data_IF_695772930372
#
_entry.id   IF_695772930372
#
_cell.length_a   1.000
_cell.length_b   1.000
_cell.length_c   1.000
_cell.angle_alpha   90.00
_cell.angle_beta   90.00
_cell.angle_gamma   90.00
#
_symmetry.space_group_name_H-M   'P 1'
#
loop_
_entity.id
_entity.type
_entity.pdbx_description
1 polymer ?
#
# COMPACT_ATOMS: atom_id res chain seq x y z
N UNK A 1 2.84 23.30 -0.69
CA UNK A 1 3.27 21.82 -2.19
C UNK A 1 3.00 21.59 -3.24
N UNK A 2 2.73 21.92 -4.49
CA UNK A 2 2.11 21.27 -5.70
C UNK A 2 2.00 19.95 -5.85
N UNK A 3 1.26 19.66 -6.47
CA UNK A 3 1.10 17.50 -6.65
C UNK A 3 2.60 17.28 -7.40
N UNK A 4 3.15 18.37 -8.29
CA UNK A 4 4.79 17.50 -9.09
C UNK A 4 5.32 17.48 -7.40
N UNK A 5 5.75 18.86 -6.91
CA UNK A 5 6.68 18.52 -5.78
C UNK A 5 6.33 17.28 -4.79
N UNK A 6 5.08 17.28 -4.83
CA UNK A 6 4.57 15.98 -3.83
C UNK A 6 5.12 14.89 -4.23
N UNK A 7 4.93 14.52 -5.96
CA UNK A 7 5.55 13.09 -6.12
C UNK A 7 6.99 13.17 -5.94
N UNK A 8 7.83 14.34 -6.26
CA UNK A 8 9.16 14.78 -6.11
C UNK A 8 9.73 14.46 -4.51
N UNK A 9 8.70 14.83 -3.63
CA UNK A 9 8.57 14.07 -2.19
C UNK A 9 8.53 12.91 -1.95
N UNK A 10 7.47 12.14 -2.39
CA UNK A 10 6.93 11.14 -2.58
C UNK A 10 8.34 10.10 -2.69
N UNK A 11 8.82 10.37 -3.99
CA UNK A 11 9.92 9.91 -4.26
C UNK A 11 11.31 9.94 -4.03
N UNK A 12 11.59 11.16 -2.76
CA UNK A 12 12.82 11.14 -2.30
C UNK A 12 13.24 9.91 -1.88
N UNK A 13 14.95 10.44 -1.44
CA UNK A 13 15.97 9.17 -0.94
C UNK A 13 15.75 9.42 0.38
N UNK A 14 15.26 10.08 0.73
CA UNK A 14 15.13 10.58 2.40
C UNK A 14 13.66 10.15 2.92
N UNK A 15 12.46 9.71 2.04
CA UNK A 15 11.09 9.21 2.41
C UNK A 15 11.51 7.85 2.93
N UNK A 16 11.37 8.11 4.59
CA UNK A 16 11.22 6.63 5.33
C UNK A 16 10.86 5.55 4.32
N UNK A 17 11.59 4.78 4.54
CA UNK A 17 10.97 3.37 4.02
C UNK A 17 10.40 2.23 5.08
N UNK A 18 10.49 0.53 4.88
CA UNK A 18 9.71 0.09 5.57
C UNK A 18 10.07 -0.14 7.38
N UNK A 19 11.33 -0.51 6.74
CA UNK A 19 12.07 -0.71 8.23
C UNK A 19 12.14 0.87 8.95
N UNK A 20 12.19 1.36 8.51
CA UNK A 20 11.48 2.87 9.54
C UNK A 20 10.23 2.47 10.70
N UNK A 21 8.94 2.05 9.70
CA UNK A 21 7.71 2.26 10.03
C UNK A 21 7.44 0.80 10.93
N UNK A 22 8.03 -0.25 11.35
CA UNK A 22 8.17 -1.16 11.25
C UNK A 22 9.26 -0.95 13.08
N UNK A 23 10.65 -0.49 12.90
CA UNK A 23 11.45 -0.48 14.31
C UNK A 23 10.55 1.05 14.74
N UNK A 24 9.78 1.66 14.25
CA UNK A 24 9.52 2.73 14.93
C UNK A 24 8.38 2.62 15.71
N UNK A 25 7.69 1.66 15.34
CA UNK A 25 5.50 1.59 15.89
C UNK A 25 5.49 -0.03 16.31
N UNK A 26 6.67 -1.01 16.10
CA UNK A 26 6.27 -2.17 16.51
C UNK A 26 7.53 -2.76 17.13
N UNK A 27 7.11 -3.93 18.06
CA UNK A 27 7.91 -4.66 18.20
C UNK A 27 7.50 -6.08 18.27
N UNK A 28 8.98 -7.05 18.62
CA UNK A 28 9.26 -8.22 18.27
C UNK A 28 9.14 -9.02 16.74
N UNK A 29 9.17 -7.67 15.89
CA UNK A 29 8.96 -8.14 14.46
C UNK A 29 9.69 -9.05 13.83
N UNK A 30 8.79 -10.43 13.56
CA UNK A 30 9.42 -11.51 13.29
C UNK A 30 9.31 -11.61 11.50
N UNK A 31 10.13 -11.31 10.53
CA UNK A 31 9.93 -11.86 9.24
C UNK A 31 9.95 -13.18 8.58
N UNK A 32 8.86 -12.98 7.41
CA UNK A 32 8.63 -14.64 7.15
C UNK A 32 8.55 -14.59 5.76
N UNK A 33 9.24 -15.33 5.33
CA UNK A 33 9.74 -15.52 3.93
C UNK A 33 8.76 -16.25 2.78
N UNK A 34 8.96 -15.66 1.39
CA UNK A 34 8.53 -17.01 0.18
C UNK A 34 7.17 -17.32 0.12
N UNK A 35 6.90 -17.66 -0.89
CA UNK A 35 5.66 -17.65 -1.10
C UNK A 35 4.87 -19.37 -1.10
N UNK A 36 6.02 -20.22 -1.35
CA UNK A 36 5.55 -21.54 -1.45
C UNK A 36 5.11 -22.20 -2.44
N UNK A 37 5.76 -21.53 -3.67
CA UNK A 37 5.46 -21.76 -5.13
C UNK A 37 6.80 -22.07 -5.72
N UNK A 38 7.22 -20.74 -5.64
CA UNK A 38 8.42 -20.00 -6.48
C UNK A 38 9.64 -19.49 -5.97
N UNK A 39 9.76 -18.17 -5.19
CA UNK A 39 10.61 -17.32 -4.72
C UNK A 39 9.97 -16.39 -3.59
N UNK A 40 11.53 -16.08 -2.38
CA UNK A 40 10.88 -14.97 -1.76
C UNK A 40 11.07 -13.91 -2.68
N UNK A 41 10.43 -12.74 -2.74
CA UNK A 41 10.70 -11.69 -3.60
C UNK A 41 10.84 -10.82 -2.75
N UNK A 42 12.30 -9.86 -2.78
CA UNK A 42 12.81 -8.89 -1.96
C UNK A 42 12.12 -7.80 -1.83
N UNK A 43 11.26 -7.60 -2.78
CA UNK A 43 10.81 -5.94 -3.28
C UNK A 43 8.91 -6.17 -1.97
N UNK A 44 8.55 -7.37 -1.59
CA UNK A 44 7.52 -7.22 -0.29
C UNK A 44 7.93 -7.63 0.56
N UNK A 45 8.46 -7.22 1.72
CA UNK A 45 8.42 -7.81 3.23
C UNK A 45 7.33 -8.01 4.18
N UNK A 46 6.92 -8.89 4.51
CA UNK A 46 6.01 -8.96 5.72
C UNK A 46 6.76 -9.97 7.02
N UNK A 47 5.71 -9.84 7.89
CA UNK A 47 5.99 -10.78 9.40
C UNK A 47 5.00 -10.45 10.12
N UNK A 48 5.23 -11.19 11.54
CA UNK A 48 4.44 -10.77 12.48
C UNK A 48 4.60 -10.00 13.12
N UNK A 49 4.53 -9.20 13.97
CA UNK A 49 4.99 -8.16 14.93
C UNK A 49 3.80 -7.86 16.26
N UNK A 50 4.29 -7.22 17.14
CA UNK A 50 3.41 -6.65 18.39
C UNK A 50 3.16 -5.48 18.29
N UNK A 51 1.56 -4.84 18.58
CA UNK A 51 1.36 -3.44 18.21
C UNK A 51 0.92 -3.26 19.13
N UNK A 52 1.39 -2.16 20.29
CA UNK A 52 0.48 -2.16 22.25
C UNK A 52 -0.09 -3.53 22.60
N UNK A 53 0.62 -4.64 22.68
CA UNK A 53 -0.05 -5.92 22.88
C UNK A 53 -0.23 -6.51 22.01
N UNK A 54 -1.28 -6.15 20.99
CA UNK A 54 -1.77 -7.10 19.74
C UNK A 54 -0.66 -7.25 18.94
N UNK A 55 -1.22 -8.63 18.61
CA UNK A 55 -0.40 -9.38 17.83
C UNK A 55 -1.02 -9.08 16.38
N UNK A 56 -0.21 -8.45 15.09
CA UNK A 56 -0.74 -7.85 14.44
C UNK A 56 0.40 -8.65 12.83
N UNK A 57 0.19 -8.93 11.65
CA UNK A 57 0.47 -9.01 10.73
C UNK A 57 1.07 -7.68 9.58
N UNK A 58 2.19 -7.67 9.62
CA UNK A 58 2.36 -6.53 8.68
C UNK A 58 3.27 -6.97 7.07
N UNK A 59 2.72 -6.03 6.23
CA UNK A 59 2.77 -6.75 5.07
C UNK A 59 3.50 -5.48 4.04
N UNK A 60 4.54 -5.20 3.49
CA UNK A 60 4.83 -3.57 2.80
C UNK A 60 5.66 -4.09 1.51
N UNK A 61 5.40 -2.60 0.53
CA UNK A 61 6.74 -2.81 -0.15
C UNK A 61 8.09 -2.31 0.20
N UNK A 62 9.60 -3.13 -0.01
CA UNK A 62 10.39 -2.69 0.13
C UNK A 62 11.42 -1.98 -0.69
N UNK A 63 11.46 -0.78 -0.49
CA UNK A 63 12.59 -0.36 -1.39
C UNK A 63 13.86 0.59 -0.08
N UNK A 64 15.36 0.24 -1.44
CA UNK A 64 16.52 0.12 -0.37
C UNK A 64 16.99 2.36 0.22
N UNK A 65 17.54 2.01 0.79
CA UNK A 65 18.17 3.51 1.31
C UNK A 65 19.65 4.03 0.56
N UNK A 66 19.94 2.69 -0.75
CA UNK A 66 21.05 3.04 -1.57
C UNK A 66 20.45 2.73 -2.76
N UNK A 67 21.37 2.64 -3.78
CA UNK A 67 21.12 2.03 -5.22
C UNK A 67 21.35 0.98 -5.39
N UNK A 68 22.31 -0.16 -4.28
CA UNK A 68 22.40 -1.14 -4.61
C UNK A 68 21.08 -2.11 -3.67
N UNK A 69 20.83 -1.61 -2.17
CA UNK A 69 19.48 -1.76 -2.17
C UNK A 69 18.38 -1.88 -2.59
N UNK A 70 18.19 -0.97 -3.34
CA UNK A 70 16.81 -0.73 -4.09
C UNK A 70 17.23 -1.29 -5.33
N UNK A 71 18.66 -2.00 -6.29
CA UNK A 71 18.91 -3.23 -6.88
C UNK A 71 18.30 -4.47 -6.17
N UNK A 72 18.67 -4.51 -5.03
CA UNK A 72 18.19 -5.92 -4.46
C UNK A 72 16.75 -6.09 -3.78
N UNK A 73 16.00 -5.12 -3.99
CA UNK A 73 14.69 -5.29 -3.82
C UNK A 73 13.92 -4.98 -5.08
N UNK A 74 14.68 -4.92 -6.18
CA UNK A 74 13.63 -4.45 -7.17
C UNK A 74 12.93 -3.02 -7.08
N UNK A 75 13.51 -2.06 -6.35
CA UNK A 75 12.86 -0.53 -6.67
C UNK A 75 11.49 -0.43 -5.74
N UNK A 76 11.38 -1.46 -4.80
CA UNK A 76 9.85 -1.67 -4.65
C UNK A 76 8.92 -2.34 -5.59
N UNK A 77 9.36 -2.69 -6.45
CA UNK A 77 8.49 -3.31 -7.50
C UNK A 77 8.32 -5.00 -7.76
N UNK A 78 7.30 -4.86 -7.09
CA UNK A 78 6.72 -6.84 -6.71
C UNK A 78 6.13 -7.62 -7.91
N UNK A 79 7.21 -8.92 -7.98
CA UNK A 79 7.10 -10.05 -9.10
C UNK A 79 5.59 -10.53 -8.67
N UNK A 80 5.60 -11.53 -9.26
CA UNK A 80 3.58 -12.30 -8.62
C UNK A 80 4.01 -12.62 -7.56
N UNK A 81 5.06 -13.54 -7.11
CA UNK A 81 5.58 -14.46 -6.04
C UNK A 81 5.53 -13.35 -4.80
N UNK A 82 5.50 -11.86 -4.83
CA UNK A 82 5.76 -11.06 -4.02
C UNK A 82 4.12 -11.22 -3.47
N UNK A 83 3.43 -10.57 -4.36
CA UNK A 83 1.93 -10.74 -3.87
C UNK A 83 1.19 -12.40 -3.66
N UNK A 84 1.68 -13.44 -4.33
CA UNK A 84 1.73 -14.41 -3.64
C UNK A 84 1.90 -14.63 -2.39
N UNK A 85 3.30 -14.22 -1.54
CA UNK A 85 4.11 -14.28 -0.47
C UNK A 85 3.07 -13.32 0.23
N UNK A 86 2.47 -12.53 0.02
CA UNK A 86 1.46 -11.26 0.54
C UNK A 86 0.10 -11.95 0.85
N UNK A 87 -0.41 -13.01 0.18
CA UNK A 87 -1.80 -13.40 -0.39
C UNK A 87 -1.30 -14.40 1.30
N UNK A 88 -0.33 -15.08 1.45
CA UNK A 88 0.09 -16.34 1.96
C UNK A 88 -0.01 -15.91 3.70
N UNK A 89 0.35 -14.45 3.65
CA UNK A 89 0.85 -13.43 5.25
C UNK A 89 -0.93 -13.46 5.53
N UNK A 90 -1.26 -12.89 4.58
CA UNK A 90 -2.82 -12.96 4.90
C UNK A 90 -3.76 -13.88 5.49
N UNK A 91 -3.77 -14.62 4.52
CA UNK A 91 -4.48 -16.00 5.06
C UNK A 91 -3.90 -16.51 6.52
N UNK A 92 -2.55 -16.59 6.66
CA UNK A 92 -2.24 -16.78 8.59
C UNK A 92 -2.44 -15.77 9.05
N UNK A 93 -3.16 -14.27 8.75
CA UNK A 93 -3.51 -13.56 9.68
C UNK A 93 -4.56 -14.10 10.22
N UNK A 94 -5.91 -14.14 8.85
CA UNK A 94 -7.07 -14.59 9.31
C UNK A 94 -7.29 -15.71 10.56
N UNK A 95 -6.34 -16.51 9.58
CA UNK A 95 -6.39 -17.84 10.31
C UNK A 95 -5.88 -17.87 11.84
N UNK A 96 -5.15 -16.53 12.34
CA UNK A 96 -4.77 -17.01 13.97
C UNK A 96 -5.33 -15.39 14.63
N UNK A 97 -6.49 -15.11 13.74
CA UNK A 97 -7.50 -13.46 13.98
C UNK A 97 -6.76 -12.68 14.20
N UNK A 98 -5.47 -12.09 13.64
CA UNK A 98 -4.48 -10.90 13.68
C UNK A 98 -5.02 -9.94 12.91
N UNK A 99 -5.42 -8.50 13.07
CA UNK A 99 -5.32 -7.26 11.82
C UNK A 99 -3.78 -7.59 11.00
N UNK A 100 -4.35 -6.76 9.62
CA UNK A 100 -3.15 -6.92 8.86
C UNK A 100 -2.88 -5.50 8.80
N UNK A 101 -2.24 -5.08 8.35
CA UNK A 101 -1.14 -3.83 8.29
C UNK A 101 -0.61 -4.06 6.99
N UNK A 102 -1.14 -2.71 5.84
CA UNK A 102 -0.36 -2.93 4.36
C UNK A 102 0.55 -1.39 4.43
N UNK A 103 1.60 -1.38 3.97
CA UNK A 103 2.30 -0.72 3.55
C UNK A 103 2.80 -0.42 2.61
N UNK A 104 2.32 0.81 1.41
CA UNK A 104 2.29 1.09 -0.17
C UNK A 104 3.23 2.22 -0.31
N UNK A 105 4.39 1.31 -0.99
CA UNK A 105 5.78 2.40 -1.28
C UNK A 105 6.35 1.84 -2.40
N UNK A 106 5.17 1.73 -4.16
CA UNK A 106 5.48 1.03 -5.20
C UNK A 106 5.52 1.64 -6.24
N UNK A 107 6.39 2.32 -7.53
CA UNK A 107 6.29 2.56 -8.44
C UNK A 107 5.08 2.35 -9.23
N UNK A 108 5.09 0.45 -9.23
CA UNK A 108 4.15 -0.45 -9.74
C UNK A 108 4.72 -1.88 -9.44
N UNK A 109 3.77 -3.09 -10.10
CA UNK A 109 3.83 -4.04 -9.73
C UNK A 109 4.98 -4.32 -11.08
N UNK A 110 5.99 -4.87 -11.30
CA UNK A 110 7.65 -5.19 -11.81
C UNK A 110 7.04 -5.56 -13.62
N UNK A 111 7.32 -4.44 -14.44
CA UNK A 111 7.02 -4.92 -15.99
C UNK A 111 7.86 -5.44 -16.41
N UNK A 112 8.19 -6.85 -15.71
CA UNK A 112 9.45 -7.95 -17.10
C UNK A 112 8.29 -9.07 -17.41
N UNK A 113 9.46 -9.67 -18.41
CA UNK A 113 8.73 -11.04 -19.23
C UNK A 113 8.85 -12.11 -18.28
N UNK A 114 9.57 -12.36 -17.27
CA UNK A 114 9.30 -13.25 -16.49
C UNK A 114 8.51 -13.26 -15.07
N UNK A 115 7.66 -12.42 -14.85
CA UNK A 115 6.73 -11.28 -13.98
C UNK A 115 5.46 -11.85 -14.66
N UNK A 116 5.55 -11.13 -16.38
CA UNK A 116 4.18 -11.96 -17.18
C UNK A 116 4.03 -13.33 -16.98
N UNK A 117 5.10 -14.34 -17.53
CA UNK A 117 5.45 -15.24 -17.53
C UNK A 117 4.62 -16.28 -16.04
N UNK A 118 5.56 -15.79 -15.18
CA UNK A 118 4.84 -16.30 -13.92
C UNK A 118 3.70 -15.78 -13.48
N UNK A 119 2.69 -15.45 -14.36
CA UNK A 119 1.35 -14.68 -14.12
C UNK A 119 1.01 -13.47 -12.80
N UNK A 120 1.78 -12.09 -13.55
CA UNK A 120 1.76 -10.97 -12.48
C UNK A 120 0.17 -10.41 -12.46
N UNK A 121 -0.79 -10.29 -13.46
CA UNK A 121 -2.10 -9.96 -13.39
C UNK A 121 -3.04 -10.69 -12.91
N UNK A 122 -2.71 -12.28 -12.63
CA UNK A 122 -3.14 -13.15 -12.04
C UNK A 122 -2.84 -13.11 -10.43
N UNK A 123 -1.29 -12.80 -10.07
CA UNK A 123 -1.01 -12.45 -8.30
C UNK A 123 -1.85 -11.85 -7.93
N UNK A 124 -1.67 -10.47 -8.76
CA UNK A 124 -2.83 -9.26 -8.52
C UNK A 124 -3.86 -9.34 -8.41
N UNK A 125 -4.43 -9.91 -9.18
CA UNK A 125 -6.21 -10.01 -8.82
C UNK A 125 -6.37 -11.06 -7.67
N UNK A 126 -5.80 -12.25 -7.31
CA UNK A 126 -5.74 -12.96 -6.39
C UNK A 126 -5.57 -12.11 -4.53
N UNK A 127 -4.63 -11.31 -5.03
CA UNK A 127 -4.02 -10.80 -3.87
C UNK A 127 -5.58 -9.44 -3.41
N UNK A 128 -6.15 -8.75 -4.41
CA UNK A 128 -7.47 -7.73 -4.39
C UNK A 128 -8.40 -8.86 -3.89
N UNK A 129 -8.44 -10.25 -4.61
CA UNK A 129 -9.90 -10.98 -3.48
C UNK A 129 -9.38 -11.60 -2.84
N UNK A 130 -8.30 -11.82 -2.21
CA UNK A 130 -8.53 -11.81 -1.19
C UNK A 130 -8.52 -11.14 -0.07
N UNK A 131 -7.92 -9.97 0.27
CA UNK A 131 -8.45 -8.54 0.68
C UNK A 131 -9.95 -8.59 0.92
N UNK A 132 -10.20 -8.38 -0.26
CA UNK A 132 -11.99 -8.33 -0.57
C UNK A 132 -12.70 -9.22 0.51
N UNK A 133 -12.06 -10.41 1.08
CA UNK A 133 -12.69 -11.45 1.89
C UNK A 133 -12.17 -11.93 2.87
N UNK A 134 -11.10 -11.30 3.43
CA UNK A 134 -10.73 -11.17 4.72
C UNK A 134 -11.56 -10.94 6.23
N UNK A 135 -11.44 -11.26 6.92
CA UNK A 135 -12.39 -11.94 7.75
C UNK A 135 -11.89 -10.86 9.01
N UNK A 136 -10.66 -10.31 9.58
CA UNK A 136 -10.15 -9.54 9.85
C UNK A 136 -9.79 -8.08 9.77
N UNK A 137 -9.63 -7.17 10.39
CA UNK A 137 -9.21 -6.34 10.73
C UNK A 137 -8.01 -5.60 9.63
N UNK A 138 -8.15 -4.61 8.56
CA UNK A 138 -7.21 -4.53 7.39
C UNK A 138 -7.02 -3.13 7.59
N UNK A 139 -5.96 -2.50 7.37
CA UNK A 139 -5.94 -0.91 7.26
C UNK A 139 -4.38 -0.86 5.84
N UNK A 140 -4.58 -0.29 5.37
CA UNK A 140 -3.30 0.31 4.13
C UNK A 140 -2.74 1.61 4.71
N UNK A 141 -1.44 1.57 4.51
CA UNK A 141 -0.98 3.31 4.34
C UNK A 141 -0.52 3.24 3.41
N UNK A 142 -0.45 4.00 2.38
CA UNK A 142 0.05 4.24 1.24
C UNK A 142 1.06 5.65 2.13
N UNK A 143 2.68 5.31 1.84
CA UNK A 143 3.88 5.92 2.37
C UNK A 143 4.79 6.76 1.37
N UNK A 144 4.86 6.12 0.47
CA UNK A 144 5.27 6.75 -0.58
C UNK A 144 4.40 6.71 -2.35
N UNK A 145 5.22 6.10 -2.84
CA UNK A 145 4.36 6.40 -4.39
C UNK A 145 3.23 4.85 -4.13
N UNK A 146 1.93 5.12 -4.74
CA UNK A 146 1.05 4.27 -4.72
C UNK A 146 0.58 4.27 -6.02
N UNK A 147 1.24 3.28 -7.16
CA UNK A 147 0.88 3.34 -8.45
C UNK A 147 0.27 1.71 -8.70
N UNK A 148 -0.90 2.26 -9.82
CA UNK A 148 -1.49 1.72 -10.46
C UNK A 148 -2.36 0.19 -9.68
N UNK A 149 -2.03 -0.97 -10.25
CA UNK A 149 -2.54 -2.11 -9.97
C UNK A 149 -1.10 -3.09 -8.75
N UNK A 150 -0.13 -2.44 -8.97
CA UNK A 150 0.23 -2.67 -7.99
C UNK A 150 0.52 -2.42 -6.51
N UNK A 151 0.24 -1.22 -6.48
CA UNK A 151 -0.21 -0.82 -4.98
C UNK A 151 -1.39 -1.30 -4.88
N UNK A 152 -2.53 -1.19 -5.51
CA UNK A 152 -3.96 -1.89 -5.28
C UNK A 152 -3.79 -2.96 -4.62
N UNK A 153 -3.07 -4.33 -5.22
CA UNK A 153 -2.50 -5.03 -4.66
C UNK A 153 -2.35 -5.57 -3.54
N UNK A 154 -2.20 -4.53 -2.81
CA UNK A 154 -2.09 -4.63 -1.29
C UNK A 154 -2.56 -3.06 -0.26
N UNK A 155 -4.00 -2.55 -1.06
CA UNK A 155 -4.78 -1.38 -0.92
C UNK A 155 -5.84 -1.78 -0.28
N UNK A 156 -6.85 -2.81 -0.86
CA UNK A 156 -7.46 -3.04 -0.77
C UNK A 156 -8.10 -3.01 1.15
N UNK A 157 -8.50 -2.70 1.79
CA UNK A 157 -8.57 -2.31 3.01
C UNK A 157 -10.11 -1.69 3.86
N UNK A 158 -10.18 -2.06 5.27
CA UNK A 158 -11.27 -1.43 5.92
C UNK A 158 -10.86 0.04 5.99
N UNK A 159 -9.90 0.17 6.42
CA UNK A 159 -9.32 1.50 6.32
C UNK A 159 -8.12 2.05 5.41
N UNK A 160 -8.22 2.62 4.22
CA UNK A 160 -6.91 3.12 3.60
C UNK A 160 -6.66 4.43 3.82
N UNK A 161 -5.37 4.45 4.06
CA UNK A 161 -4.89 5.84 4.71
C UNK A 161 -3.54 6.56 3.68
N UNK A 162 -3.20 7.42 3.87
CA UNK A 162 -2.23 8.58 3.03
C UNK A 162 -1.58 9.11 4.11
N UNK A 163 -0.26 8.98 3.84
CA UNK A 163 0.96 10.02 4.14
C UNK A 163 0.38 11.43 3.29
N UNK A 164 0.72 12.49 3.91
CA UNK A 164 0.12 14.25 3.87
C UNK A 164 1.55 13.90 2.18
N UNK A 165 2.32 13.58 2.56
CA UNK A 165 3.39 13.96 0.79
C UNK A 165 3.18 12.51 0.01
N UNK A 166 2.45 11.54 0.22
CA UNK A 166 2.48 10.59 -0.53
C UNK A 166 1.30 10.59 -1.78
N UNK A 167 1.56 10.15 -3.03
CA UNK A 167 0.47 9.70 -4.03
C UNK A 167 0.16 8.57 -4.55
N UNK A 168 -1.22 8.57 -4.55
CA UNK A 168 -1.49 7.36 -5.25
C UNK A 168 -2.88 7.68 -6.83
N UNK A 169 -1.97 6.71 -7.96
CA UNK A 169 -2.24 7.10 -9.37
C UNK A 169 -2.87 5.62 -9.97
N UNK A 170 -3.67 6.18 -10.97
CA UNK A 170 -3.82 4.24 -11.47
C UNK A 170 -2.56 4.56 -12.54
N UNK A 171 -1.86 5.33 -13.26
CA UNK A 171 -0.38 5.09 -13.73
C UNK A 171 0.03 6.38 -13.52
N UNK A 172 1.49 6.35 -14.38
CA UNK A 172 2.37 7.18 -13.51
C UNK A 172 2.58 8.64 -14.04
N UNK A 173 2.49 9.46 -13.46
CA UNK A 173 2.45 11.14 -14.28
C UNK A 173 3.62 11.09 -15.70
N UNK A 174 4.66 10.47 -15.73
CA UNK A 174 5.36 10.61 -16.92
C UNK A 174 4.62 9.53 -18.09
N UNK A 175 3.96 8.36 -17.34
CA UNK A 175 3.43 7.54 -18.46
C UNK A 175 2.10 8.70 -18.79
N UNK A 176 1.11 9.32 -17.93
CA UNK A 176 0.25 9.91 -18.64
C UNK A 176 0.78 11.02 -19.87
N UNK A 177 1.08 11.28 -19.01
CA UNK A 177 2.04 12.86 -20.38
C UNK A 177 2.43 12.23 -21.58
N UNK A 178 3.29 10.93 -21.56
CA UNK A 178 3.31 9.75 -22.38
C UNK A 178 2.73 9.43 -23.43
N UNK A 179 1.08 9.32 -23.16
CA UNK A 179 0.49 8.36 -23.65
C UNK A 179 -0.54 9.60 -23.84
N UNK A 180 -0.93 10.88 -23.24
CA UNK A 180 -1.62 11.51 -23.73
C UNK A 180 -1.30 12.67 -24.82
N UNK A 181 -0.18 12.94 -24.73
CA UNK A 181 0.23 14.39 -25.44
C UNK A 181 1.50 14.06 -26.09
N UNK A 182 2.06 12.53 -25.85
CA UNK A 182 3.12 12.28 -26.81
C UNK A 182 4.81 12.93 -26.40
N UNK A 183 4.70 13.57 -24.97
CA UNK A 183 5.67 14.10 -24.59
C UNK A 183 5.89 13.73 -22.88
N UNK A 184 6.77 13.50 -22.62
CA UNK A 184 7.22 13.17 -21.04
C UNK A 184 7.38 14.29 -20.40
N UNK A 185 8.07 15.43 -21.10
CA UNK A 185 8.59 16.93 -20.40
C UNK A 185 7.41 17.78 -19.78
N UNK A 186 6.17 16.66 -20.27
CA UNK A 186 4.76 17.63 -19.55
C UNK A 186 4.62 16.82 -18.22
N UNK A 187 5.56 16.15 -17.97
CA UNK A 187 4.94 15.47 -16.49
C UNK A 187 4.47 16.41 -15.40
N UNK A 188 4.84 17.65 -14.99
CA UNK A 188 4.42 18.67 -14.20
C UNK A 188 3.06 18.95 -14.54
N UNK A 189 2.61 18.85 -15.66
CA UNK A 189 1.41 19.48 -15.86
C UNK A 189 0.57 17.98 -16.17
N UNK A 190 0.93 16.85 -16.08
CA UNK A 190 0.19 15.56 -15.82
C UNK A 190 -0.17 15.45 -14.40
N UNK A 191 0.68 15.96 -13.39
CA UNK A 191 0.45 15.99 -11.75
C UNK A 191 0.02 16.71 -11.24
N UNK A 192 -0.47 18.33 -11.65
CA UNK A 192 -1.69 19.25 -12.02
C UNK A 192 -3.04 18.33 -12.18
N UNK A 193 -3.26 17.52 -13.00
CA UNK A 193 -4.56 16.89 -13.75
C UNK A 193 -5.07 15.09 -13.18
N UNK A 194 -3.77 14.39 -12.38
CA UNK A 194 -4.56 13.81 -12.13
C UNK A 194 -4.71 13.46 -10.84
N UNK A 195 -5.38 14.30 -10.10
CA UNK A 195 -5.75 14.56 -8.09
C UNK A 195 -5.52 13.37 -7.81
N UNK A 196 -3.79 12.89 -7.82
CA UNK A 196 -3.20 12.18 -6.88
C UNK A 196 -2.33 12.39 -5.78
N UNK A 197 -2.58 13.58 -5.02
CA UNK A 197 -2.68 13.60 -3.32
C UNK A 197 -3.04 13.55 -2.61
N UNK A 198 -3.03 13.12 -1.44
CA UNK A 198 -3.45 12.90 -0.44
C UNK A 198 -4.45 13.23 -0.23
N UNK A 199 -4.83 14.73 0.04
CA UNK A 199 -5.26 16.12 -0.12
C UNK A 199 -6.36 15.66 -0.65
N UNK A 200 -6.03 15.72 -2.13
CA UNK A 200 -7.39 15.36 -3.10
C UNK A 200 -7.96 13.91 -3.44
N UNK A 201 -7.25 13.09 -2.86
CA UNK A 201 -8.28 11.48 -2.98
C UNK A 201 -8.67 11.57 -1.35
N UNK A 202 -8.63 12.22 -0.10
CA UNK A 202 -9.81 12.13 0.87
C UNK A 202 -10.62 13.08 0.83
N UNK A 203 -10.15 14.35 -0.18
CA UNK A 203 -11.86 14.85 -0.27
C UNK A 203 -12.61 14.15 -1.12
N UNK A 204 -12.31 13.48 -2.47
CA UNK A 204 -12.85 12.34 -3.56
C UNK A 204 -13.63 11.30 -2.54
N UNK A 205 -13.24 11.06 -1.18
CA UNK A 205 -13.61 9.97 -0.53
C UNK A 205 -12.99 8.47 -0.76
N UNK A 206 -12.22 8.60 -1.75
CA UNK A 206 -11.08 7.49 -2.37
C UNK A 206 -10.19 6.40 -1.09
N UNK A 207 -9.59 7.85 0.23
CA UNK A 207 -8.95 7.23 1.30
C UNK A 207 -10.13 7.49 2.27
N UNK A 208 -9.63 7.21 3.14
CA UNK A 208 -10.07 7.47 4.58
C UNK A 208 -9.77 8.56 5.74
N UNK A 209 -8.28 8.70 5.43
CA UNK A 209 -7.24 9.40 6.55
C UNK A 209 -6.08 9.69 5.75
N UNK A 210 -5.80 10.88 6.46
CA UNK A 210 -4.67 11.54 6.17
C UNK A 210 -3.25 11.70 6.91
N UNK A 211 -2.53 11.36 7.46
CA UNK A 211 -1.79 11.60 8.30
C UNK A 211 -0.11 12.97 8.18
N UNK A 212 -0.42 13.81 8.94
CA UNK A 212 0.27 14.60 8.24
C UNK A 212 2.16 14.81 8.79
N UNK A 213 2.52 15.02 7.58
CA UNK A 213 4.19 14.48 7.84
C UNK A 213 4.81 15.55 9.00
N UNK A 214 4.22 16.16 9.98
CA UNK A 214 5.24 17.21 10.81
C UNK A 214 5.38 16.63 12.20
N UNK A 215 6.14 17.35 13.24
CA UNK A 215 6.86 17.42 14.24
C UNK A 215 5.77 16.64 15.01
N UNK A 216 4.60 16.23 14.64
CA UNK A 216 3.97 15.19 15.55
C UNK A 216 3.79 13.74 14.62
N UNK A 217 3.75 13.41 13.47
CA UNK A 217 3.71 12.41 13.00
C UNK A 217 3.69 11.39 13.62
N UNK A 218 4.77 10.84 14.48
CA UNK A 218 4.93 9.67 15.27
C UNK A 218 3.95 9.53 15.84
N UNK A 219 3.49 10.80 17.04
CA UNK A 219 2.67 10.71 17.94
C UNK A 219 1.15 10.26 17.20
N UNK A 220 0.93 10.99 16.25
CA UNK A 220 -0.53 10.56 15.69
C UNK A 220 -0.60 9.49 14.54
N UNK A 221 0.24 9.20 14.27
CA UNK A 221 0.14 7.75 13.60
C UNK A 221 0.25 6.71 14.23
N UNK A 222 0.82 6.14 15.44
CA UNK A 222 0.43 5.48 16.56
C UNK A 222 -1.03 5.20 17.25
N UNK A 223 -1.28 6.74 17.69
CA UNK A 223 -2.57 7.05 18.17
C UNK A 223 -3.60 6.39 17.28
N UNK A 224 -3.65 6.90 15.42
CA UNK A 224 -4.55 7.43 14.94
C UNK A 224 -4.63 5.60 14.62
N UNK A 225 -3.44 5.02 14.24
CA UNK A 225 -3.48 2.94 14.44
C UNK A 225 -3.85 2.58 15.14
N UNK A 226 -3.50 2.29 16.59
CA UNK A 226 -3.88 2.07 17.95
C UNK A 226 -5.42 2.42 17.85
N UNK A 227 -6.19 3.02 17.95
CA UNK A 227 -7.69 3.05 18.02
C UNK A 227 -8.49 3.18 16.76
N UNK A 228 -7.77 2.94 15.53
CA UNK A 228 -8.56 2.29 14.33
C UNK A 228 -8.70 0.96 14.68
N UNK A 229 -7.41 -0.23 15.03
CA UNK A 229 -7.33 -1.12 15.44
C UNK A 229 -8.20 -1.87 16.15
N UNK A 230 -8.26 -1.17 17.13
CA UNK A 230 -9.21 -0.91 18.28
C UNK A 230 -10.98 -0.73 17.65
N UNK A 231 -11.18 -0.15 17.10
CA UNK A 231 -12.28 -0.18 16.35
C UNK A 231 -12.61 -0.90 15.56
N UNK A 232 -11.99 -1.49 15.23
CA UNK A 232 -12.46 -2.88 13.54
C UNK A 232 -12.31 -4.18 14.16
N UNK A 233 -11.46 -4.19 15.63
CA UNK A 233 -11.55 -5.54 16.08
C UNK A 233 -12.99 -5.97 16.75
N UNK A 234 -13.66 -4.72 17.19
CA UNK A 234 -14.76 -4.77 18.20
C UNK A 234 -16.25 -5.15 17.17
N UNK A 235 -16.04 -4.84 15.56
CA UNK A 235 -16.61 -5.45 14.28
C UNK A 235 -16.65 -6.57 14.57
N UNK A 236 -17.72 -7.68 14.08
CA UNK A 236 -17.95 -8.99 13.66
C UNK A 236 -17.19 -9.29 12.20
N UNK A 237 -16.74 -10.38 11.95
CA UNK A 237 -15.88 -10.56 11.13
C UNK A 237 -17.07 -10.89 9.38
N UNK A 238 -17.75 -10.80 9.59
CA UNK A 238 -18.59 -10.71 8.76
C UNK A 238 -19.46 -9.55 8.23
N UNK A 239 -19.17 -8.33 9.23
CA UNK A 239 -19.74 -7.25 9.18
C UNK A 239 -18.31 -5.88 8.52
N UNK A 240 -17.22 -6.93 8.54
CA UNK A 240 -16.33 -6.28 7.97
C UNK A 240 -15.79 -6.60 6.67
N UNK A 241 -15.70 -7.62 6.36
CA UNK A 241 -16.19 -7.87 4.86
C UNK A 241 -17.44 -7.34 4.64
N UNK A 242 -18.78 -7.31 4.75
CA UNK A 242 -19.80 -6.11 4.20
C UNK A 242 -19.27 -4.80 4.07
N UNK A 243 -19.06 -4.36 5.07
CA UNK A 243 -18.52 -3.11 4.66
C UNK A 243 -17.45 -2.92 4.19
N UNK A 244 -16.42 -3.28 4.01
CA UNK A 244 -14.86 -3.59 3.11
C UNK A 244 -15.91 -3.42 1.41
N UNK A 245 -16.30 -4.10 1.25
CA UNK A 245 -17.45 -4.68 -0.21
C UNK A 245 -17.91 -3.14 -0.43
N UNK A 246 -18.81 -2.69 0.50
CA UNK A 246 -19.74 -1.75 -0.10
C UNK A 246 -18.83 -0.51 -0.04
N UNK A 247 -17.77 0.17 0.48
CA UNK A 247 -17.20 0.81 0.54
C UNK A 247 -16.35 1.06 -1.09
N UNK A 248 -15.91 -0.13 -1.49
CA UNK A 248 -15.56 -0.42 -2.89
C UNK A 248 -15.93 -0.02 -3.91
N UNK A 249 -17.84 -0.68 -3.93
CA UNK A 249 -18.61 -0.64 -4.78
C UNK A 249 -19.03 0.87 -4.57
N UNK A 250 -19.24 1.62 -3.63
CA UNK A 250 -19.87 3.09 -3.66
C UNK A 250 -18.72 3.75 -4.48
N UNK A 251 -17.47 3.20 -4.66
CA UNK A 251 -16.43 4.27 -5.55
C UNK A 251 -16.96 4.67 -6.95
N UNK A 252 -17.61 4.10 -7.58
CA UNK A 252 -18.15 4.16 -8.85
C UNK A 252 -19.12 5.21 -8.68
N UNK A 253 -20.37 5.27 -7.57
CA UNK A 253 -21.07 6.19 -7.46
C UNK A 253 -21.08 7.59 -7.11
N UNK A 254 -20.08 7.72 -7.27
CA UNK A 254 -19.40 9.36 -7.45
C UNK A 254 -19.26 10.27 -7.79
N UNK A 255 -20.02 9.68 -9.35
CA UNK A 255 -20.07 10.06 -10.69
C UNK A 255 -21.60 10.37 -11.53
N UNK A 256 -22.58 9.80 -10.81
CA UNK A 256 -24.17 9.58 -11.42
C UNK A 256 -25.06 11.22 -10.68
N UNK A 257 -23.93 12.20 -10.67
CA UNK A 257 -24.76 13.24 -10.55
C UNK A 257 -24.33 14.30 -11.66
#
# INVERSE_FOLDING_TARGET
MNAYETVLTARSVGRNKMDYYIDTFFSDFFELHGDRLYRDDPAVIGGIAMFHGIPVTIIGHRKGRSVEENIACNFGMASPEGYRKAVRLMKQAEKFKRPVITFVDTPGAYPGVEAESNGQSNAIAQSIACMCSLKVPVISIITGEGNSGGALALAVADSVWMLEHAVYSILSPEGFASILWKDPSLTEKACGLMKMTATELLQAGLIDGMIKEDDTFEKEFDRALYEKIKQLQKKKPELLVKERYLKFRRMDGLYDE
#
